data_IF_983465009564
#
_entry.id   IF_983465009564
#
_cell.length_a   1.000
_cell.length_b   1.000
_cell.length_c   1.000
_cell.angle_alpha   90.00
_cell.angle_beta   90.00
_cell.angle_gamma   90.00
#
_symmetry.space_group_name_H-M   'P 1'
#
loop_
_entity.id
_entity.type
_entity.pdbx_description
1 polymer ?
#
# COMPACT_ATOMS: atom_id res chain seq x y z
N UNK A 1 -13.95 6.44 20.16
CA UNK A 1 -13.31 5.81 18.34
C UNK A 1 -13.69 6.38 17.63
N UNK A 2 -12.64 7.52 16.88
CA UNK A 2 -13.24 7.96 15.81
C UNK A 2 -13.67 7.36 14.44
N UNK A 3 -14.66 7.53 13.87
CA UNK A 3 -15.30 6.61 12.91
C UNK A 3 -14.25 7.25 11.57
N UNK A 4 -13.87 5.90 10.60
CA UNK A 4 -12.67 6.46 9.98
C UNK A 4 -14.06 6.74 8.58
N UNK A 5 -13.90 8.30 7.73
CA UNK A 5 -14.41 8.57 7.41
C UNK A 5 -13.93 8.53 5.69
N UNK A 6 -14.86 8.20 4.76
CA UNK A 6 -14.00 8.03 3.38
C UNK A 6 -14.92 9.36 2.80
N UNK A 7 -13.56 9.99 2.35
CA UNK A 7 -13.77 11.38 1.74
C UNK A 7 -14.90 11.36 0.04
N UNK A 8 -15.46 12.06 0.06
CA UNK A 8 -16.26 11.85 -1.40
C UNK A 8 -15.53 13.11 -2.37
N UNK A 9 -14.69 13.49 -2.35
CA UNK A 9 -14.04 14.85 -3.58
C UNK A 9 -12.28 14.79 -2.72
N UNK A 10 -11.43 14.77 -3.72
CA UNK A 10 -10.09 15.21 -3.98
C UNK A 10 -9.49 16.66 -2.75
N UNK A 11 -10.48 17.54 -2.66
CA UNK A 11 -10.48 19.42 -2.49
C UNK A 11 -10.14 18.66 -1.04
N UNK A 12 -11.71 17.84 -0.04
CA UNK A 12 -11.21 17.83 1.16
C UNK A 12 -10.43 16.88 1.50
N UNK A 13 -9.50 15.88 0.60
CA UNK A 13 -8.92 15.15 0.86
C UNK A 13 -7.55 15.83 1.13
N UNK A 14 -7.42 17.04 0.11
CA UNK A 14 -5.95 17.87 0.12
C UNK A 14 -6.69 18.89 1.70
N UNK A 15 -7.68 18.97 2.10
CA UNK A 15 -7.59 20.06 3.20
C UNK A 15 -7.40 18.89 4.67
N UNK A 16 -7.77 17.72 4.48
CA UNK A 16 -7.71 16.74 5.38
C UNK A 16 -5.85 16.18 5.54
N UNK A 17 -4.93 16.66 4.38
CA UNK A 17 -3.59 16.39 4.50
C UNK A 17 -3.02 17.90 5.09
N UNK A 18 -3.47 19.32 4.92
CA UNK A 18 -2.68 19.91 5.16
C UNK A 18 -2.07 19.86 6.84
N UNK A 19 -0.79 19.99 7.02
CA UNK A 19 0.09 19.71 8.10
C UNK A 19 -0.04 18.02 8.66
N UNK A 20 -0.13 17.34 7.77
CA UNK A 20 -0.24 16.09 8.08
C UNK A 20 1.30 15.27 7.41
N UNK A 21 1.29 13.86 8.13
CA UNK A 21 2.32 13.02 7.19
C UNK A 21 1.79 12.09 6.02
N UNK A 22 -0.05 11.80 6.35
CA UNK A 22 -0.52 10.88 5.66
C UNK A 22 -0.32 11.31 4.29
N UNK A 23 -0.60 9.90 3.55
CA UNK A 23 -0.74 10.12 1.93
C UNK A 23 -2.34 9.85 1.44
N UNK A 24 -2.82 10.53 0.51
CA UNK A 24 -3.87 10.18 -0.04
C UNK A 24 -4.05 8.66 -0.59
N UNK A 25 -5.05 7.99 -0.21
CA UNK A 25 -5.62 6.79 -0.70
C UNK A 25 -6.74 6.95 -1.67
N UNK A 26 -6.99 6.59 -2.93
CA UNK A 26 -7.91 6.96 -3.78
C UNK A 26 -8.60 5.38 -3.95
N UNK A 27 -9.90 5.25 -3.61
CA UNK A 27 -10.51 3.55 -3.76
C UNK A 27 -11.45 3.92 -5.39
N UNK A 28 -11.33 3.72 -5.87
CA UNK A 28 -12.21 3.53 -7.45
C UNK A 28 -13.34 2.65 -7.15
N UNK A 29 -14.54 2.62 -7.45
CA UNK A 29 -15.61 1.62 -7.26
C UNK A 29 -16.50 1.42 -8.53
N UNK A 30 -17.34 0.95 -8.64
CA UNK A 30 -18.49 0.88 -9.26
C UNK A 30 -19.77 0.19 -8.32
N UNK A 31 -21.01 0.66 -7.72
CA UNK A 31 -21.71 0.54 -7.31
C UNK A 31 -22.57 -0.92 -7.28
N UNK A 32 -21.90 -1.49 -8.76
CA UNK A 32 -22.70 -2.75 -8.98
C UNK A 32 -21.86 -3.90 -9.21
N UNK A 33 -20.43 -3.48 -8.77
CA UNK A 33 -19.31 -4.87 -8.50
C UNK A 33 -19.24 -4.91 -7.61
N UNK A 34 -19.30 -6.84 -7.68
CA UNK A 34 -19.44 -7.67 -6.07
C UNK A 34 -17.58 -7.65 -5.55
N UNK A 35 -16.96 -7.34 -5.93
CA UNK A 35 -15.60 -7.01 -5.36
C UNK A 35 -15.89 -5.65 -4.67
N UNK A 36 -16.92 -4.69 -5.07
CA UNK A 36 -16.66 -3.38 -4.35
C UNK A 36 -17.56 -3.66 -2.81
N UNK A 37 -18.80 -3.95 -3.31
CA UNK A 37 -19.72 -4.98 -2.14
C UNK A 37 -18.96 -5.39 -1.61
N UNK A 38 -17.91 -6.39 -1.43
CA UNK A 38 -17.39 -6.95 -0.31
C UNK A 38 -16.17 -5.90 0.00
N UNK A 39 -15.22 -5.60 -0.64
CA UNK A 39 -14.90 -4.31 0.34
C UNK A 39 -15.22 -3.47 0.62
N UNK A 40 -16.32 -2.71 1.32
CA UNK A 40 -17.22 -1.85 1.82
C UNK A 40 -17.56 -2.47 2.78
N UNK A 41 -18.09 -4.20 2.37
CA UNK A 41 -19.07 -4.54 3.77
C UNK A 41 -18.54 -5.66 4.56
N UNK A 42 -17.19 -5.88 4.28
CA UNK A 42 -16.53 -6.76 4.63
C UNK A 42 -14.93 -6.09 5.22
N UNK A 43 -13.97 -5.83 4.35
CA UNK A 43 -12.88 -5.28 4.33
C UNK A 43 -12.79 -3.41 5.17
N UNK A 44 -13.84 -3.15 4.50
CA UNK A 44 -13.68 -1.70 5.41
C UNK A 44 -14.47 -1.26 6.48
N UNK A 45 -15.11 -2.19 6.91
CA UNK A 45 -15.76 -2.32 8.11
C UNK A 45 -14.69 -2.67 8.96
N UNK A 46 -13.70 -3.66 9.33
CA UNK A 46 -12.68 -3.87 9.83
C UNK A 46 -12.13 -2.94 10.54
N UNK A 47 -12.12 -3.40 12.09
CA UNK A 47 -11.42 -2.50 13.22
C UNK A 47 -9.89 -2.26 12.68
N UNK A 48 -9.08 -3.04 12.41
CA UNK A 48 -8.04 -2.90 12.34
C UNK A 48 -7.49 -2.07 10.74
N UNK A 49 -8.27 -2.97 9.83
CA UNK A 49 -8.28 -1.91 8.51
C UNK A 49 -8.21 -0.66 8.67
N UNK A 50 -9.60 -0.34 9.53
CA UNK A 50 -10.21 1.44 9.84
C UNK A 50 -9.36 2.45 10.48
N UNK A 51 -8.61 1.56 11.58
CA UNK A 51 -7.35 2.73 12.32
C UNK A 51 -5.96 2.48 11.45
N UNK A 52 -5.94 1.75 10.27
CA UNK A 52 -4.61 1.51 9.39
C UNK A 52 -4.84 2.60 8.57
N UNK A 53 -5.89 2.61 7.70
CA UNK A 53 -5.95 3.43 7.14
C UNK A 53 -6.56 5.28 7.60
N UNK A 54 -7.02 4.88 8.48
CA UNK A 54 -7.15 6.55 9.44
C UNK A 54 -5.45 7.01 9.86
N UNK A 55 -5.25 5.86 10.52
CA UNK A 55 -3.13 6.63 10.63
C UNK A 55 -2.61 6.97 9.36
N UNK A 56 -2.64 6.45 8.20
CA UNK A 56 -1.80 6.70 7.24
C UNK A 56 -2.06 7.48 6.21
N UNK A 57 -3.47 7.69 5.65
CA UNK A 57 -4.02 8.11 4.69
C UNK A 57 -4.88 9.43 4.80
N UNK A 58 -5.61 10.40 4.07
CA UNK A 58 -6.30 11.06 3.56
C UNK A 58 -7.02 10.08 2.63
N UNK A 59 -8.09 9.07 3.04
CA UNK A 59 -8.90 8.14 2.16
C UNK A 59 -9.91 8.94 1.53
N UNK A 60 -10.05 8.61 0.42
CA UNK A 60 -10.82 8.75 -0.96
C UNK A 60 -12.24 7.70 -1.29
N UNK A 61 -13.34 7.73 -1.49
CA UNK A 61 -13.85 6.69 -2.53
C UNK A 61 -14.76 7.52 -3.63
N UNK A 62 -14.45 7.21 -4.95
CA UNK A 62 -14.47 7.53 -6.52
C UNK A 62 -15.30 6.80 -6.75
N UNK A 63 -16.70 7.09 -7.34
CA UNK A 63 -17.34 6.20 -8.01
C UNK A 63 -17.15 6.26 -9.66
N UNK A 64 -16.73 5.16 -10.35
CA UNK A 64 -16.44 5.05 -11.65
C UNK A 64 -17.71 5.90 -12.21
N UNK A 65 -18.81 5.93 -12.60
CA UNK A 65 -19.89 6.35 -13.34
C UNK A 65 -20.16 7.80 -12.71
N UNK A 66 -19.67 8.18 -11.67
CA UNK A 66 -19.96 10.02 -11.60
C UNK A 66 -18.33 10.87 -11.78
N UNK A 67 -17.58 9.69 -11.83
CA UNK A 67 -15.78 9.87 -11.66
C UNK A 67 -14.75 10.07 -12.93
N UNK A 68 -15.65 10.41 -14.53
CA UNK A 68 -15.28 10.15 -15.25
C UNK A 68 -13.61 10.74 -15.59
N UNK A 69 -13.39 11.93 -15.27
CA UNK A 69 -12.19 12.82 -15.51
C UNK A 69 -11.05 12.14 -14.70
N UNK A 70 -11.21 11.75 -13.25
CA UNK A 70 -10.27 10.82 -12.68
C UNK A 70 -10.28 9.15 -13.08
N UNK A 71 -11.09 8.70 -13.43
CA UNK A 71 -11.23 7.07 -14.17
C UNK A 71 -10.47 7.43 -15.14
N UNK A 72 -10.83 8.31 -15.86
CA UNK A 72 -9.49 8.35 -17.06
C UNK A 72 -8.36 8.97 -16.78
N UNK A 73 -7.48 9.88 -15.88
CA UNK A 73 -6.68 10.25 -15.24
C UNK A 73 -5.98 9.35 -14.91
N UNK A 74 -6.41 8.07 -14.51
CA UNK A 74 -5.62 6.95 -13.48
C UNK A 74 -5.77 5.57 -14.32
N UNK A 75 -6.01 5.59 -15.64
CA UNK A 75 -7.01 5.02 -16.78
C UNK A 75 -7.58 3.25 -15.67
N UNK A 76 -8.56 3.82 -15.15
CA UNK A 76 -8.87 2.28 -14.36
C UNK A 76 -9.89 1.65 -15.20
N UNK A 77 -9.69 0.73 -15.68
CA UNK A 77 -9.94 -0.35 -16.37
C UNK A 77 -10.62 -1.83 -15.13
N UNK A 78 -10.92 -1.78 -13.94
CA UNK A 78 -11.53 -2.34 -13.04
C UNK A 78 -11.73 -2.04 -11.54
N UNK A 79 -12.64 -2.37 -11.05
CA UNK A 79 -13.11 -2.57 -9.93
C UNK A 79 -13.12 -2.96 -8.63
N UNK A 80 -12.47 -3.17 -7.47
CA UNK A 80 -12.12 -2.05 -6.82
C UNK A 80 -10.81 -1.97 -7.09
N UNK A 81 -10.14 -0.38 -7.65
CA UNK A 81 -8.90 -0.09 -7.78
C UNK A 81 -8.13 0.63 -6.43
N UNK A 82 -7.46 0.32 -5.93
CA UNK A 82 -6.92 1.49 -5.36
C UNK A 82 -5.73 2.02 -5.35
N UNK A 83 -5.52 3.10 -5.06
CA UNK A 83 -4.12 4.22 -5.70
C UNK A 83 -3.57 5.02 -4.65
N UNK A 84 -2.75 4.74 -4.49
CA UNK A 84 -1.79 5.87 -3.50
C UNK A 84 -0.85 7.14 -4.25
N UNK A 85 -1.54 8.19 -3.67
CA UNK A 85 -0.97 9.23 -4.53
C UNK A 85 0.04 10.32 -3.58
N UNK A 86 0.73 11.12 -3.96
CA UNK A 86 1.54 12.23 -3.37
C UNK A 86 0.58 13.84 -3.91
N UNK A 87 1.14 14.78 -3.04
CA UNK A 87 0.18 16.05 -2.72
C UNK A 87 -0.82 16.16 -3.96
N UNK A 88 0.50 15.95 -4.91
CA UNK A 88 -0.11 16.46 -6.65
C UNK A 88 -0.89 15.44 -7.53
N UNK A 89 -1.17 14.74 -7.00
CA UNK A 89 -1.93 13.29 -7.43
C UNK A 89 -1.12 12.75 -8.08
N UNK A 90 0.27 12.35 -8.61
CA UNK A 90 0.99 11.78 -8.85
C UNK A 90 0.55 10.54 -8.59
N UNK A 91 0.34 9.53 -9.12
CA UNK A 91 0.31 7.91 -8.52
C UNK A 91 1.62 7.11 -8.33
N UNK A 92 2.15 6.54 -6.74
CA UNK A 92 2.90 6.19 -6.39
C UNK A 92 2.26 4.90 -5.96
N UNK A 93 1.44 4.01 -5.97
CA UNK A 93 1.38 3.09 -6.17
C UNK A 93 -0.09 2.75 -5.87
N UNK A 94 -0.05 1.63 -6.94
CA UNK A 94 -1.66 0.49 -7.19
C UNK A 94 -1.71 -0.67 -6.97
N UNK A 95 -2.86 -1.10 -6.25
CA UNK A 95 -3.31 -2.41 -6.49
C UNK A 95 -4.86 -2.37 -7.15
N UNK A 96 -5.05 -3.72 -7.54
CA UNK A 96 -6.41 -3.51 -8.00
C UNK A 96 -7.21 -5.43 -7.78
N UNK A 97 -8.27 -4.92 -7.15
CA UNK A 97 -9.41 -6.19 -6.69
C UNK A 97 -9.69 -6.38 -5.46
N UNK A 98 -10.52 -7.20 -5.27
CA UNK A 98 -10.84 -7.31 -3.35
C UNK A 98 -9.98 -7.90 -2.78
N UNK A 99 -9.53 -7.88 -1.36
CA UNK A 99 -8.87 -8.54 -0.44
C UNK A 99 -9.69 -8.61 0.34
N UNK A 100 -9.66 -9.89 1.08
CA UNK A 100 -10.34 -9.96 2.64
C UNK A 100 -9.30 -9.28 3.44
N UNK A 101 -9.71 -8.83 4.75
CA UNK A 101 -9.25 -7.88 5.94
C UNK A 101 -7.47 -8.05 6.31
N UNK A 102 -7.73 -9.38 6.25
CA UNK A 102 -6.15 -9.47 6.64
C UNK A 102 -5.02 -9.15 5.93
N UNK A 103 -5.13 -9.98 4.63
CA UNK A 103 -4.88 -9.74 3.44
C UNK A 103 -4.41 -8.00 2.48
N UNK A 104 -5.53 -7.23 3.15
CA UNK A 104 -5.56 -5.81 3.08
C UNK A 104 -4.80 -5.10 3.61
N UNK A 105 -4.79 -5.46 5.17
CA UNK A 105 -3.81 -4.98 5.75
C UNK A 105 -2.47 -5.06 5.30
N UNK A 106 -1.80 -6.12 5.16
CA UNK A 106 -0.70 -6.74 4.58
C UNK A 106 -0.35 -6.03 3.03
N UNK A 107 -0.88 -5.82 1.98
CA UNK A 107 -1.18 -5.18 0.91
C UNK A 107 -1.09 -3.33 1.16
N UNK A 108 -1.95 -3.04 2.17
CA UNK A 108 -1.75 -1.54 2.28
C UNK A 108 -0.67 -0.97 2.80
N UNK A 109 -0.43 -1.63 3.78
CA UNK A 109 0.99 -1.33 4.43
C UNK A 109 2.48 -1.49 3.46
N UNK A 110 2.22 -2.80 2.59
CA UNK A 110 3.26 -2.76 1.58
C UNK A 110 3.36 -1.80 1.01
N UNK A 111 2.23 -1.54 0.01
CA UNK A 111 2.05 0.07 -0.71
C UNK A 111 2.47 1.04 -0.05
N UNK A 112 1.95 1.22 1.01
CA UNK A 112 2.01 2.33 1.84
C UNK A 112 3.96 2.29 1.82
N UNK A 113 4.77 1.64 2.31
CA UNK A 113 6.11 1.59 2.54
C UNK A 113 6.98 1.58 1.22
N UNK A 114 6.06 0.83 -0.39
CA UNK A 114 6.29 1.21 -1.46
C UNK A 114 6.43 2.56 -1.99
N UNK A 115 5.18 3.53 -1.50
CA UNK A 115 4.66 4.79 -2.16
C UNK A 115 5.63 5.75 -0.97
N UNK A 116 6.53 5.33 0.08
CA UNK A 116 7.67 5.98 0.81
C UNK A 116 8.61 5.63 0.37
N UNK A 117 9.05 5.08 -0.23
CA UNK A 117 10.58 4.60 -1.17
C UNK A 117 10.38 5.62 -2.22
N UNK A 118 9.27 6.09 -3.02
CA UNK A 118 9.24 6.76 -4.23
C UNK A 118 8.91 8.18 -3.70
N UNK A 119 8.91 8.63 -2.41
CA UNK A 119 9.06 9.88 -1.20
C UNK A 119 10.43 10.37 -0.98
N UNK A 120 11.43 9.20 -1.04
CA UNK A 120 12.70 8.90 -0.30
C UNK A 120 12.48 9.16 1.29
N UNK A 121 10.96 8.90 1.89
CA UNK A 121 11.28 8.40 3.38
C UNK A 121 11.03 6.99 3.63
N UNK A 122 12.79 6.90 3.96
CA UNK A 122 13.16 5.49 4.13
C UNK A 122 12.82 4.95 4.94
N UNK A 123 12.84 5.73 6.55
CA UNK A 123 12.44 5.12 7.49
C UNK A 123 11.39 4.97 7.44
N UNK A 124 10.16 5.78 7.14
CA UNK A 124 8.69 5.01 7.48
C UNK A 124 8.60 3.74 6.29
N UNK A 125 9.13 3.53 5.25
CA UNK A 125 9.36 2.53 3.98
C UNK A 125 10.00 1.00 5.35
N UNK A 126 11.01 1.52 5.94
CA UNK A 126 11.38 0.48 6.92
C UNK A 126 10.13 0.46 8.23
N UNK A 127 9.72 1.03 8.37
CA UNK A 127 8.90 0.43 9.66
C UNK A 127 7.71 -0.25 8.95
N UNK A 128 7.32 0.18 7.96
CA UNK A 128 5.40 -0.80 6.91
C UNK A 128 6.36 -1.88 6.74
N UNK A 129 7.50 -2.14 6.04
CA UNK A 129 8.47 -3.69 5.56
C UNK A 129 8.19 -3.96 7.29
N UNK A 130 9.30 -3.85 7.94
CA UNK A 130 9.60 -4.52 9.36
C UNK A 130 7.70 -5.37 9.87
N UNK A 131 7.23 -4.40 9.97
CA UNK A 131 5.35 -4.22 10.66
C UNK A 131 4.76 -5.48 9.84
N UNK A 132 4.93 -5.85 8.39
CA UNK A 132 4.42 -6.63 7.44
C UNK A 132 5.11 -8.54 8.25
N UNK A 133 6.30 -8.47 8.63
CA UNK A 133 7.96 -9.31 8.49
C UNK A 133 7.29 -9.84 9.71
N UNK A 134 6.78 -8.66 11.17
CA UNK A 134 6.70 -9.41 12.11
C UNK A 134 5.64 -9.78 12.87
N UNK A 135 4.38 -9.05 11.77
CA UNK A 135 2.81 -9.13 12.28
C UNK A 135 2.10 -10.36 11.53
N UNK A 136 2.63 -10.21 10.41
CA UNK A 136 2.21 -11.01 9.31
C UNK A 136 2.76 -11.66 8.21
N UNK A 137 3.99 -12.56 8.76
CA UNK A 137 4.86 -12.95 8.28
C UNK A 137 4.94 -14.20 7.09
N UNK A 138 3.49 -14.87 7.28
CA UNK A 138 3.22 -15.72 5.98
C UNK A 138 2.43 -14.98 4.73
N UNK A 139 1.93 -13.95 5.02
CA UNK A 139 1.39 -12.65 3.69
C UNK A 139 1.99 -13.44 2.86
N UNK A 140 1.31 -13.15 1.53
CA UNK A 140 1.72 -13.31 0.49
C UNK A 140 2.45 -12.23 -0.27
N UNK A 141 2.42 -10.67 0.44
CA UNK A 141 3.39 -9.85 0.25
C UNK A 141 4.62 -9.85 1.16
N UNK A 142 4.44 -11.17 2.41
CA UNK A 142 5.93 -10.72 3.03
C UNK A 142 7.74 -11.08 2.52
N UNK A 143 7.43 -11.99 1.42
CA UNK A 143 8.77 -12.07 0.53
C UNK A 143 8.98 -10.88 0.10
N UNK A 144 7.79 -9.83 -1.03
CA UNK A 144 8.26 -8.07 -1.48
C UNK A 144 8.62 -7.63 -0.20
N UNK A 145 8.39 -7.78 0.89
CA UNK A 145 8.52 -6.32 2.45
C UNK A 145 9.87 -6.91 2.27
N UNK A 146 10.07 -7.99 2.51
CA UNK A 146 11.64 -8.60 2.90
C UNK A 146 12.63 -7.81 1.89
N UNK A 147 12.05 -8.11 0.60
CA UNK A 147 12.97 -7.49 0.04
C UNK A 147 13.44 -5.62 -0.09
N UNK A 148 12.53 -5.17 -0.19
CA UNK A 148 12.45 -4.23 0.36
C UNK A 148 12.98 -3.33 0.97
N UNK A 149 12.54 -4.37 2.04
CA UNK A 149 13.58 -3.90 3.52
C UNK A 149 15.11 -3.56 3.46
N UNK A 150 15.46 -4.90 2.99
CA UNK A 150 16.65 -4.33 2.21
C UNK A 150 17.03 -3.59 1.38
N UNK A 151 16.26 -3.41 0.28
CA UNK A 151 16.43 -2.01 -0.12
C UNK A 151 16.62 -0.63 0.69
N UNK A 152 15.54 -0.18 1.58
CA UNK A 152 15.78 0.24 2.23
C UNK A 152 16.99 0.70 2.93
N UNK A 153 17.03 -0.28 3.91
CA UNK A 153 18.70 -0.06 4.31
C UNK A 153 19.84 0.23 3.67
N UNK A 154 19.46 0.02 2.73
CA UNK A 154 20.62 -0.19 1.69
C UNK A 154 20.84 1.14 1.26
N UNK A 155 19.59 1.51 1.01
CA UNK A 155 19.74 3.61 0.32
C UNK A 155 19.72 4.12 1.63
N UNK A 156 19.43 3.65 2.56
CA UNK A 156 19.55 4.53 3.97
C UNK A 156 21.49 4.93 4.36
N UNK A 157 21.98 3.66 4.04
CA UNK A 157 23.47 3.23 4.48
C UNK A 157 24.47 3.26 3.83
N UNK A 158 24.28 3.35 2.54
CA UNK A 158 25.29 2.66 1.26
C UNK A 158 25.50 1.40 1.72
N UNK A 159 24.91 0.41 2.47
CA UNK A 159 26.05 -0.50 2.80
C UNK A 159 25.38 -1.72 2.33
N UNK A 160 26.56 -2.22 1.38
CA UNK A 160 25.88 -3.83 0.25
C UNK A 160 25.46 -4.69 1.15
N UNK A 161 26.20 -5.10 2.82
CA UNK A 161 25.54 -6.01 3.53
C UNK A 161 24.13 -6.10 4.01
N UNK A 162 23.45 -5.16 4.04
CA UNK A 162 22.27 -4.98 3.60
C UNK A 162 21.71 -5.81 2.59
N UNK A 163 21.80 -5.57 1.85
CA UNK A 163 21.59 -6.59 0.06
C UNK A 163 21.50 -8.11 0.08
N UNK A 164 22.80 -8.48 0.77
CA UNK A 164 23.40 -9.87 0.88
C UNK A 164 22.92 -10.58 1.50
N UNK A 165 22.37 -9.32 3.02
CA UNK A 165 21.83 -10.58 4.24
C UNK A 165 20.27 -10.64 3.91
N UNK A 166 19.79 -9.95 3.03
CA UNK A 166 18.64 -10.20 2.91
C UNK A 166 18.45 -11.09 1.67
N UNK A 167 19.34 -11.22 0.72
CA UNK A 167 19.32 -12.35 -0.03
C UNK A 167 19.59 -13.83 0.44
N UNK A 168 20.25 -13.74 1.50
CA UNK A 168 20.72 -14.86 2.11
C UNK A 168 19.17 -15.10 2.81
N UNK A 169 18.67 -14.43 3.65
CA UNK A 169 17.39 -14.33 4.47
C UNK A 169 16.25 -14.86 3.93
N UNK A 170 16.45 -14.12 2.31
CA UNK A 170 15.03 -14.88 1.66
C UNK A 170 15.13 -16.30 0.61
N UNK A 171 16.45 -16.38 0.51
CA UNK A 171 16.71 -17.69 -0.16
C UNK A 171 16.25 -19.13 0.99
N UNK A 172 16.60 -18.82 2.03
CA UNK A 172 16.34 -19.73 3.18
C UNK A 172 14.39 -19.93 3.42
N UNK A 173 14.33 -18.45 3.37
CA UNK A 173 12.41 -18.68 4.00
C UNK A 173 11.82 -18.72 2.93
N UNK A 174 11.73 -17.94 1.47
CA UNK A 174 11.32 -18.06 0.46
C UNK A 174 11.91 -18.86 -0.70
N UNK A 175 12.54 -20.41 -0.68
CA UNK A 175 13.27 -20.66 -1.79
C UNK A 175 12.46 -20.36 -2.95
N UNK A 176 12.75 -20.12 -4.60
CA UNK A 176 12.13 -19.89 -5.63
C UNK A 176 11.24 -19.17 -5.76
N UNK A 177 10.70 -18.30 -4.56
CA UNK A 177 9.77 -17.28 -4.93
C UNK A 177 10.42 -16.03 -5.96
N UNK A 178 9.38 -15.20 -6.34
CA UNK A 178 9.84 -13.80 -7.58
C UNK A 178 10.78 -12.98 -6.87
N UNK A 179 10.14 -12.85 -5.51
CA UNK A 179 11.15 -11.92 -5.18
C UNK A 179 12.56 -12.32 -4.73
N UNK A 180 12.90 -13.51 -4.39
CA UNK A 180 13.85 -14.47 -3.98
C UNK A 180 14.52 -14.19 -5.37
N UNK A 181 14.17 -14.62 -6.30
CA UNK A 181 14.81 -14.41 -7.53
C UNK A 181 15.53 -13.34 -7.76
N UNK A 182 14.70 -12.00 -7.54
CA UNK A 182 15.19 -10.36 -8.06
C UNK A 182 16.19 -10.31 -6.64
N UNK A 183 16.40 -11.13 -5.48
CA UNK A 183 17.20 -10.84 -4.90
C UNK A 183 18.74 -11.31 -5.52
N UNK A 184 18.64 -12.54 -6.02
CA UNK A 184 19.99 -13.40 -6.30
C UNK A 184 20.82 -12.66 -7.01
N UNK A 185 20.55 -10.95 -7.24
CA UNK A 185 21.53 -10.10 -7.69
C UNK A 185 22.56 -9.72 -7.14
N UNK A 186 22.18 -9.93 -5.64
CA UNK A 186 22.80 -9.20 -4.41
C UNK A 186 23.22 -11.07 -4.09
N UNK A 187 23.75 -11.98 -4.47
CA UNK A 187 24.33 -13.04 -3.47
C UNK A 187 25.64 -13.19 -3.86
#
# INVERSE_FOLDING_TARGET
>A
MMELTWLKNIKDAKMALTGTHKLMLLLFYDPNCSGCKKTFHSTLEDNIVRSLVDHLFAPVSLAVTSEQDMTARYAIEMTPTFIITDENLKELERWVGYLPPEEFTSQVTLSYGLASMHLNKLREAENAFAWILDNNPNSDVAPQARYYLGVALYKETGDTQHLARTWESMNKRYPGNYWTKKASAWS
#
